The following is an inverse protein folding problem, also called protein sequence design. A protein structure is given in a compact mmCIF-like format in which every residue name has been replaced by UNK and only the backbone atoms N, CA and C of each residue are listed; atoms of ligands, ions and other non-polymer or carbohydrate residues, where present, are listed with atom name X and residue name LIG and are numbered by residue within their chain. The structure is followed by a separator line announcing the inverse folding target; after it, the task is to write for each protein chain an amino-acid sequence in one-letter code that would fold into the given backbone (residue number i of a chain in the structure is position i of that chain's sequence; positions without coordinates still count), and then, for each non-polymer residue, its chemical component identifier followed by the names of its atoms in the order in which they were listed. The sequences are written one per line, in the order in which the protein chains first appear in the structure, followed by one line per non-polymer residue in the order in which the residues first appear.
data_IF_922757923007
#
_entry.id   IF_922757923007
#
_cell.length_a   1.000
_cell.length_b   1.000
_cell.length_c   1.000
_cell.angle_alpha   90.00
_cell.angle_beta   90.00
_cell.angle_gamma   90.00
#
_symmetry.space_group_name_H-M   'P 1'
#
loop_
_entity.id
_entity.type
_entity.pdbx_description
1 polymer ?
#
# COMPACT_ATOMS: atom_id res chain seq x y z
N UNK A 1 -41.69 62.18 -52.78
CA UNK A 1 -41.29 62.24 -51.64
C UNK A 1 -40.57 61.02 -51.13
N UNK A 2 -39.28 60.85 -50.58
CA UNK A 2 -38.66 60.13 -49.89
C UNK A 2 -38.71 58.86 -49.85
N UNK A 3 -37.99 57.80 -49.88
CA UNK A 3 -37.13 57.38 -49.37
C UNK A 3 -37.95 56.34 -47.79
N UNK A 4 -37.73 55.10 -47.78
CA UNK A 4 -36.12 54.52 -46.50
C UNK A 4 -36.11 53.02 -46.98
N UNK A 5 -35.30 52.38 -47.60
CA UNK A 5 -34.98 50.92 -47.12
C UNK A 5 -34.49 50.25 -46.08
N UNK A 6 -35.33 49.66 -45.07
CA UNK A 6 -35.04 49.20 -43.54
C UNK A 6 -34.63 47.71 -43.86
N UNK A 7 -33.07 47.20 -43.66
CA UNK A 7 -32.45 46.20 -43.96
C UNK A 7 -33.48 45.42 -42.30
N UNK A 8 -33.62 44.69 -42.89
CA UNK A 8 -34.10 43.47 -41.26
C UNK A 8 -32.57 42.49 -41.24
N UNK A 9 -32.18 42.86 -39.90
CA UNK A 9 -31.33 41.47 -39.41
C UNK A 9 -31.63 40.41 -39.20
N UNK A 10 -30.97 39.31 -39.48
CA UNK A 10 -31.13 37.83 -39.42
C UNK A 10 -30.89 37.76 -37.91
N UNK A 11 -31.33 37.30 -36.92
CA UNK A 11 -31.07 36.80 -35.31
C UNK A 11 -31.33 35.27 -35.60
N UNK A 12 -30.23 34.91 -36.08
CA UNK A 12 -30.16 33.41 -35.81
C UNK A 12 -30.13 33.03 -33.98
N UNK A 13 -31.24 32.78 -33.16
CA UNK A 13 -30.65 31.70 -32.08
C UNK A 13 -30.06 30.75 -32.03
N UNK A 14 -28.71 30.78 -31.67
CA UNK A 14 -28.01 29.90 -31.60
C UNK A 14 -28.85 29.32 -30.40
N UNK A 15 -29.40 27.79 -30.56
CA UNK A 15 -29.60 26.87 -29.89
C UNK A 15 -28.54 26.45 -28.70
N UNK A 16 -29.22 27.01 -27.53
CA UNK A 16 -28.13 25.99 -26.77
C UNK A 16 -28.35 24.22 -26.46
N UNK A 17 -27.42 23.80 -27.41
CA UNK A 17 -27.68 22.23 -27.34
C UNK A 17 -26.95 21.49 -26.01
N UNK A 18 -27.84 21.45 -25.39
CA UNK A 18 -27.52 20.36 -24.14
C UNK A 18 -26.85 19.11 -24.37
N UNK A 19 -25.55 18.32 -24.11
CA UNK A 19 -25.04 17.39 -24.70
C UNK A 19 -26.16 15.93 -23.75
N UNK A 20 -27.11 15.03 -24.63
CA UNK A 20 -27.56 14.41 -24.21
C UNK A 20 -26.39 13.27 -24.21
N UNK A 21 -26.25 13.12 -23.11
CA UNK A 21 -25.80 11.83 -22.11
C UNK A 21 -26.21 10.53 -22.67
N UNK A 22 -25.18 9.82 -23.31
CA UNK A 22 -26.01 8.53 -24.34
C UNK A 22 -25.32 7.42 -23.65
N UNK A 23 -26.63 6.51 -22.52
CA UNK A 23 -25.67 5.34 -21.78
C UNK A 23 -25.01 4.37 -22.45
N UNK A 24 -24.43 4.26 -23.72
CA UNK A 24 -24.72 3.20 -24.43
C UNK A 24 -22.80 3.28 -24.65
N UNK A 25 -22.06 3.45 -23.73
CA UNK A 25 -20.60 3.62 -24.46
C UNK A 25 -20.54 2.10 -23.45
N UNK A 26 -20.18 1.09 -24.18
CA UNK A 26 -19.81 -0.10 -23.91
C UNK A 26 -18.31 -0.09 -23.06
N UNK A 27 -18.99 -0.58 -21.57
CA UNK A 27 -17.61 -0.86 -20.88
C UNK A 27 -16.51 -1.84 -21.17
N UNK A 28 -15.98 -0.91 -22.15
CA UNK A 28 -14.80 -1.48 -22.66
C UNK A 28 -14.20 -2.66 -21.37
N UNK A 29 -14.03 -4.58 -22.10
CA UNK A 29 -13.37 -5.55 -21.55
C UNK A 29 -12.72 -4.66 -20.63
N UNK A 30 -12.99 -4.95 -19.19
CA UNK A 30 -12.10 -6.09 -18.26
C UNK A 30 -11.06 -6.09 -18.72
N UNK A 31 -9.62 -5.47 -19.05
CA UNK A 31 -8.27 -6.26 -19.24
C UNK A 31 -7.94 -7.09 -17.88
N UNK A 32 -7.80 -8.08 -17.61
CA UNK A 32 -7.50 -9.08 -16.85
C UNK A 32 -6.04 -8.65 -16.98
N UNK A 33 -6.28 -7.78 -16.19
CA UNK A 33 -4.60 -7.37 -15.40
C UNK A 33 -4.35 -8.06 -13.84
N UNK A 34 -4.00 -9.46 -13.89
CA UNK A 34 -3.70 -10.24 -12.95
C UNK A 34 -2.27 -9.88 -13.32
N UNK A 35 -1.55 -10.33 -12.02
CA UNK A 35 -0.42 -10.41 -11.71
C UNK A 35 0.42 -11.38 -12.63
N UNK A 36 -0.10 -12.36 -12.86
CA UNK A 36 0.31 -13.41 -13.40
C UNK A 36 0.74 -13.13 -14.98
N UNK A 37 0.26 -12.46 -15.80
CA UNK A 37 1.24 -11.85 -17.01
C UNK A 37 2.71 -11.91 -16.86
N UNK A 38 3.67 -13.04 -17.17
CA UNK A 38 4.89 -12.89 -17.26
C UNK A 38 5.75 -11.64 -16.37
N UNK A 39 6.29 -11.66 -14.74
CA UNK A 39 6.88 -11.37 -14.11
C UNK A 39 8.01 -11.48 -13.91
N UNK A 40 8.74 -11.44 -15.48
CA UNK A 40 9.79 -12.35 -15.68
C UNK A 40 10.48 -10.89 -16.48
N UNK A 41 9.84 -9.77 -16.94
CA UNK A 41 10.75 -8.63 -17.17
C UNK A 41 10.36 -7.43 -15.98
N UNK A 42 11.08 -7.24 -15.75
CA UNK A 42 11.90 -5.83 -14.99
C UNK A 42 11.41 -4.69 -15.78
N UNK A 43 10.64 -3.79 -15.56
CA UNK A 43 9.99 -2.82 -16.07
C UNK A 43 11.36 -1.34 -16.24
N UNK A 44 11.81 -1.63 -17.39
CA UNK A 44 13.05 0.00 -17.77
C UNK A 44 12.30 1.02 -17.88
N UNK A 45 12.11 1.49 -16.56
CA UNK A 45 11.90 3.01 -16.03
C UNK A 45 13.18 3.82 -16.44
N UNK A 46 14.15 3.46 -16.45
CA UNK A 46 15.33 4.52 -16.53
C UNK A 46 15.37 5.12 -17.85
N UNK A 47 14.98 4.23 -19.20
CA UNK A 47 14.60 4.62 -20.57
C UNK A 47 13.44 5.58 -20.67
N UNK A 48 12.28 5.24 -20.08
CA UNK A 48 11.05 6.14 -20.08
C UNK A 48 11.11 7.29 -19.34
N UNK A 49 11.85 7.28 -18.02
CA UNK A 49 12.21 8.31 -17.53
C UNK A 49 10.89 8.76 -16.12
N UNK A 50 10.84 9.23 -15.13
CA UNK A 50 10.97 9.09 -13.72
C UNK A 50 9.56 10.53 -13.49
N UNK A 51 8.79 10.20 -13.18
CA UNK A 51 7.71 11.62 -12.59
C UNK A 51 7.90 11.93 -11.07
N UNK A 52 7.81 13.01 -10.63
CA UNK A 52 7.58 13.21 -9.20
C UNK A 52 6.45 12.72 -8.66
N UNK A 53 5.59 13.10 -9.32
CA UNK A 53 4.13 13.41 -8.97
C UNK A 53 2.99 12.44 -10.14
N UNK A 54 2.09 11.62 -9.36
CA UNK A 54 1.33 11.16 -10.58
C UNK A 54 0.71 11.99 -10.98
N UNK A 55 0.54 12.22 -12.48
CA UNK A 55 -0.41 12.87 -13.09
C UNK A 55 -1.80 12.00 -13.20
N UNK A 56 -2.43 13.56 -13.76
CA UNK A 56 -4.16 12.63 -14.10
C UNK A 56 -4.12 11.57 -14.95
N UNK A 57 -3.23 11.38 -16.38
CA UNK A 57 -3.24 10.27 -17.01
C UNK A 57 -2.94 9.01 -16.17
N UNK A 58 -1.53 9.00 -15.19
CA UNK A 58 -0.99 8.11 -14.75
C UNK A 58 -2.45 7.62 -13.44
N UNK A 59 -3.06 8.44 -12.99
CA UNK A 59 -4.06 8.44 -11.85
C UNK A 59 -5.64 7.19 -12.71
N UNK A 60 -5.02 8.26 -14.16
CA UNK A 60 -6.60 6.91 -14.43
C UNK A 60 -6.03 5.70 -14.77
N UNK A 61 -4.74 5.22 -14.76
CA UNK A 61 -4.32 3.69 -14.82
C UNK A 61 -4.19 3.31 -14.21
N UNK A 62 -3.83 3.86 -12.56
CA UNK A 62 -3.97 3.74 -11.39
C UNK A 62 -5.24 3.38 -10.75
N UNK A 63 -6.44 4.12 -11.41
CA UNK A 63 -7.81 3.62 -11.07
C UNK A 63 -7.99 2.23 -11.81
N UNK A 64 -8.11 2.45 -13.12
CA UNK A 64 -8.12 0.90 -13.60
C UNK A 64 -7.66 0.22 -13.33
N UNK A 65 -5.98 -0.50 -12.41
CA UNK A 65 -5.64 -1.13 -12.08
C UNK A 65 -5.59 -1.92 -11.01
N UNK A 66 -5.77 -0.86 -9.81
CA UNK A 66 -5.97 -0.67 -8.65
C UNK A 66 -7.10 -0.19 -7.73
N UNK A 67 -8.00 0.22 -8.77
CA UNK A 67 -9.39 0.22 -8.09
C UNK A 67 -10.29 -0.59 -8.45
N UNK A 68 -10.15 -2.00 -9.15
CA UNK A 68 -10.92 -2.75 -9.09
C UNK A 68 -10.80 -3.49 -8.11
N UNK A 69 -12.06 -4.29 -7.45
CA UNK A 69 -12.73 -4.67 -5.92
C UNK A 69 -11.79 -5.86 -5.89
N UNK A 70 -11.05 -6.39 -7.26
CA UNK A 70 -10.43 -7.93 -6.58
C UNK A 70 -8.90 -7.72 -6.74
N UNK A 71 -8.34 -6.23 -7.11
CA UNK A 71 -7.00 -6.27 -6.56
C UNK A 71 -6.89 -5.38 -5.10
N UNK A 72 -8.49 -4.60 -4.78
CA UNK A 72 -8.50 -3.99 -3.52
C UNK A 72 -9.08 -5.35 -2.70
N UNK A 73 -9.06 -6.40 -2.73
CA UNK A 73 -9.80 -7.27 -1.87
C UNK A 73 -8.34 -8.10 -1.71
N UNK A 74 -7.34 -8.61 -2.61
CA UNK A 74 -5.99 -9.24 -2.19
C UNK A 74 -5.26 -8.59 -1.77
N UNK A 75 -4.59 -7.11 -1.63
CA UNK A 75 -4.20 -6.31 -1.09
C UNK A 75 -4.68 -6.35 0.36
N UNK A 76 -6.22 -6.03 0.62
CA UNK A 76 -6.44 -5.97 2.19
C UNK A 76 -6.85 -7.08 2.47
N UNK A 77 -6.69 -8.58 1.88
CA UNK A 77 -6.38 -9.79 2.63
C UNK A 77 -4.74 -10.40 2.57
N UNK A 78 -4.74 -10.01 1.92
CA UNK A 78 -2.81 -10.32 2.16
C UNK A 78 -2.17 -9.73 3.67
N UNK A 79 -2.40 -8.15 3.52
CA UNK A 79 -2.27 -7.66 4.75
C UNK A 79 -3.16 -8.30 6.25
N UNK A 80 -4.58 -8.65 5.76
CA UNK A 80 -4.72 -9.25 7.31
C UNK A 80 -4.32 -10.50 7.30
N UNK A 81 -3.87 -11.79 6.26
CA UNK A 81 -3.77 -13.07 7.24
C UNK A 81 -2.29 -13.01 7.08
N UNK A 82 -1.30 -12.20 7.06
CA UNK A 82 0.04 -12.20 7.51
C UNK A 82 -0.12 -11.71 8.68
N UNK A 83 -1.59 -10.83 8.99
CA UNK A 83 -1.76 -10.22 10.44
C UNK A 83 -1.98 -11.54 11.98
N UNK A 84 -2.12 -12.53 11.65
CA UNK A 84 -2.04 -13.60 12.64
C UNK A 84 -3.76 -13.62 12.86
N UNK A 85 -4.38 -13.43 11.88
CA UNK A 85 -5.68 -13.46 12.17
C UNK A 85 -6.04 -15.10 12.94
N UNK A 86 -7.22 -15.11 13.36
CA UNK A 86 -7.30 -16.43 14.58
C UNK A 86 -7.72 -17.48 13.64
N UNK A 87 -7.18 -18.39 13.89
CA UNK A 87 -7.39 -20.07 12.92
C UNK A 87 -8.56 -19.83 12.15
N UNK A 88 -9.98 -19.96 13.27
CA UNK A 88 -10.91 -19.47 12.47
C UNK A 88 -11.63 -18.97 11.44
N UNK A 89 -11.06 -17.72 11.20
CA UNK A 89 -11.08 -16.39 10.34
C UNK A 89 -9.76 -16.54 8.90
N UNK A 90 -8.57 -17.18 9.54
CA UNK A 90 -8.12 -17.93 8.51
C UNK A 90 -8.56 -18.90 8.10
N UNK A 91 -9.30 -19.84 8.16
CA UNK A 91 -9.87 -21.04 7.70
C UNK A 91 -11.22 -20.28 6.72
N UNK A 92 -11.81 -19.34 7.30
CA UNK A 92 -12.97 -18.84 6.58
C UNK A 92 -12.40 -17.66 5.16
N UNK A 93 -11.33 -17.65 5.63
CA UNK A 93 -10.90 -16.15 3.74
C UNK A 93 -9.94 -17.92 2.75
N UNK A 94 -9.82 -18.93 3.75
CA UNK A 94 -9.01 -20.04 2.78
C UNK A 94 -9.89 -21.04 2.21
N UNK A 95 -11.45 -20.92 2.63
CA UNK A 95 -12.29 -21.34 1.90
C UNK A 95 -13.54 -20.82 1.20
N UNK A 96 -13.10 -19.29 1.26
CA UNK A 96 -13.92 -18.53 0.83
C UNK A 96 -13.06 -17.68 -0.89
N UNK A 97 -11.75 -17.72 0.14
CA UNK A 97 -11.06 -16.64 -1.48
C UNK A 97 -9.98 -17.92 -1.66
N UNK A 98 -9.65 -18.95 -1.48
CA UNK A 98 -8.41 -20.24 -2.61
C UNK A 98 -7.64 -20.37 -1.36
N UNK A 99 -7.14 -21.84 -1.21
CA UNK A 99 -6.58 -22.72 -0.92
C UNK A 99 -5.27 -22.08 -0.87
N UNK A 100 -4.70 -21.09 -1.53
CA UNK A 100 -3.27 -20.18 -1.90
C UNK A 100 -3.11 -19.27 -0.55
N UNK A 101 -4.16 -18.79 0.18
CA UNK A 101 -4.14 -18.44 1.42
C UNK A 101 -3.68 -19.15 2.67
N UNK A 102 -3.85 -20.28 2.59
CA UNK A 102 -3.16 -20.64 3.73
C UNK A 102 -1.54 -21.04 3.45
N UNK A 103 -0.93 -20.72 2.48
CA UNK A 103 0.73 -20.60 2.81
C UNK A 103 1.31 -19.22 3.35
N UNK A 104 0.70 -18.78 4.05
CA UNK A 104 0.71 -17.62 4.73
C UNK A 104 2.00 -17.75 5.39
N UNK A 105 3.14 -16.79 5.75
CA UNK A 105 4.13 -16.62 6.76
C UNK A 105 3.80 -15.51 8.08
N UNK A 106 3.22 -16.85 8.98
CA UNK A 106 2.92 -15.51 10.12
C UNK A 106 4.47 -14.57 10.78
N UNK A 107 3.90 -13.31 10.93
CA UNK A 107 4.41 -12.42 11.62
C UNK A 107 5.22 -12.51 13.02
N UNK A 108 5.16 -13.56 13.72
CA UNK A 108 5.46 -13.86 15.28
C UNK A 108 5.50 -15.75 14.70
N UNK A 109 6.83 -15.83 15.05
CA UNK A 109 8.07 -15.10 15.63
C UNK A 109 8.42 -14.03 14.69
N UNK A 110 9.53 -13.20 15.49
CA UNK A 110 9.97 -12.40 14.60
C UNK A 110 11.14 -13.20 13.42
N UNK A 111 11.32 -12.38 12.15
CA UNK A 111 12.19 -13.19 11.37
C UNK A 111 13.55 -13.42 12.30
N UNK A 112 14.52 -14.21 12.04
CA UNK A 112 16.01 -14.27 12.64
C UNK A 112 16.56 -14.36 11.56
N UNK A 113 18.05 -13.92 12.07
CA UNK A 113 19.09 -13.80 10.79
C UNK A 113 19.50 -15.19 10.67
N UNK A 114 18.60 -16.27 9.97
CA UNK A 114 19.27 -17.90 9.28
C UNK A 114 19.14 -18.01 8.31
N UNK A 115 19.16 -17.18 7.11
CA UNK A 115 19.35 -17.08 6.09
C UNK A 115 19.33 -18.49 5.50
N UNK A 116 18.76 -19.27 4.56
CA UNK A 116 18.95 -20.67 3.79
C UNK A 116 19.06 -22.02 4.92
N UNK A 117 18.35 -21.24 5.80
CA UNK A 117 18.08 -22.51 7.21
C UNK A 117 16.66 -23.06 6.75
N UNK A 118 15.84 -23.98 6.98
CA UNK A 118 14.80 -24.43 7.05
C UNK A 118 13.48 -23.58 7.67
N UNK A 119 13.94 -22.98 8.87
CA UNK A 119 13.22 -22.42 9.88
C UNK A 119 13.76 -20.74 9.54
N UNK A 120 14.48 -20.18 8.56
CA UNK A 120 13.75 -19.02 7.88
C UNK A 120 12.49 -18.88 7.82
N UNK A 121 12.71 -17.59 8.56
CA UNK A 121 10.73 -16.70 8.48
C UNK A 121 10.99 -15.36 7.37
N UNK A 122 10.16 -16.09 6.10
CA UNK A 122 10.75 -15.02 5.20
C UNK A 122 9.56 -13.72 5.30
N UNK A 123 8.73 -13.73 6.45
CA UNK A 123 7.44 -12.85 6.03
C UNK A 123 7.90 -11.76 5.58
N UNK A 124 8.99 -10.93 6.45
CA UNK A 124 9.45 -9.30 5.98
C UNK A 124 9.76 -9.38 4.10
N UNK A 125 10.20 -10.35 3.67
CA UNK A 125 10.63 -10.42 2.19
C UNK A 125 9.24 -10.61 1.36
N UNK A 126 8.44 -11.12 2.09
CA UNK A 126 6.53 -11.28 1.35
C UNK A 126 6.89 -9.86 1.22
N UNK A 127 7.06 -8.89 2.18
CA UNK A 127 6.16 -7.64 2.17
C UNK A 127 6.88 -6.83 1.17
N UNK A 128 8.39 -6.79 0.83
CA UNK A 128 9.21 -6.41 -0.15
C UNK A 128 8.73 -6.71 -1.30
N UNK A 129 8.73 -8.17 -0.99
CA UNK A 129 8.45 -8.66 -2.43
C UNK A 129 6.85 -8.25 -3.21
N UNK A 130 6.07 -8.63 -2.64
CA UNK A 130 4.59 -8.17 -2.93
C UNK A 130 4.57 -6.40 -3.20
N UNK A 131 4.97 -5.50 -2.56
CA UNK A 131 4.97 -4.45 -3.03
C UNK A 131 5.94 -3.88 -3.84
N UNK A 132 7.37 -4.78 -4.62
CA UNK A 132 7.44 -4.46 -5.66
C UNK A 132 7.08 -5.17 -7.09
N UNK A 133 6.30 -6.07 -6.75
CA UNK A 133 5.69 -6.69 -7.62
C UNK A 133 4.24 -5.70 -7.74
N UNK A 134 3.65 -5.11 -7.27
CA UNK A 134 2.74 -4.01 -7.21
C UNK A 134 3.46 -2.96 -8.72
N UNK A 135 4.41 -2.70 -7.96
CA UNK A 135 5.41 -1.45 -8.63
C UNK A 135 5.59 -1.45 -9.89
N UNK A 136 5.97 -2.96 -10.13
CA UNK A 136 6.44 -3.51 -11.35
C UNK A 136 5.16 -3.64 -12.12
N UNK A 137 4.14 -4.11 -12.01
CA UNK A 137 2.67 -4.24 -12.20
C UNK A 137 2.46 -2.82 -12.65
N UNK A 138 2.42 -2.05 -12.18
CA UNK A 138 2.37 -0.43 -12.46
C UNK A 138 2.93 0.28 -13.36
N UNK A 139 4.27 -0.05 -13.09
CA UNK A 139 4.99 0.56 -14.19
C UNK A 139 4.71 -0.42 -15.40
N UNK A 140 4.57 -1.20 -15.87
CA UNK A 140 4.57 -1.62 -17.27
C UNK A 140 3.01 -1.75 -17.77
N UNK A 141 2.14 -0.72 -16.99
CA UNK A 141 0.96 -0.21 -17.48
C UNK A 141 1.25 1.05 -17.83
N UNK A 142 2.18 1.75 -17.02
CA UNK A 142 2.31 3.46 -17.50
C UNK A 142 3.27 2.76 -18.95
N UNK A 143 4.40 2.24 -19.00
CA UNK A 143 5.02 2.01 -20.03
C UNK A 143 4.27 1.71 -21.11
N UNK A 144 3.15 0.49 -21.27
CA UNK A 144 2.76 0.43 -22.52
C UNK A 144 1.73 1.35 -23.09
N UNK A 145 1.53 2.73 -22.29
CA UNK A 145 0.91 3.93 -22.43
C UNK A 145 1.33 5.01 -22.84
N UNK A 146 2.72 4.58 -23.13
CA UNK A 146 4.04 5.70 -23.40
C UNK A 146 4.42 6.35 -22.07
N UNK A 147 3.83 6.15 -20.62
CA UNK A 147 3.77 7.27 -19.40
C UNK A 147 5.13 7.03 -18.72
N UNK A 148 5.67 7.53 -18.10
CA UNK A 148 6.76 7.72 -17.23
C UNK A 148 6.57 6.77 -15.86
N UNK A 149 7.25 6.49 -15.69
CA UNK A 149 7.02 5.77 -14.12
C UNK A 149 7.18 6.55 -13.07
N UNK A 150 6.52 6.18 -11.68
CA UNK A 150 6.52 7.28 -10.72
C UNK A 150 7.81 7.16 -9.79
N UNK A 151 8.36 7.52 -9.23
CA UNK A 151 9.65 7.79 -8.52
C UNK A 151 8.87 7.53 -7.12
N UNK A 152 9.25 6.82 -5.94
CA UNK A 152 9.40 6.77 -4.78
C UNK A 152 10.34 8.23 -3.77
N UNK A 153 9.68 7.97 -2.54
CA UNK A 153 10.45 9.38 -2.30
C UNK A 153 12.29 9.13 -1.71
N UNK A 154 12.83 9.75 -2.00
CA UNK A 154 14.40 9.90 -2.27
C UNK A 154 14.71 9.42 -0.85
N UNK A 155 14.19 9.87 0.58
CA UNK A 155 14.94 10.17 1.60
C UNK A 155 13.92 11.26 2.69
N UNK A 156 14.28 11.60 3.75
CA UNK A 156 13.23 11.67 4.46
C UNK A 156 13.27 12.80 4.34
N UNK A 157 14.18 13.75 3.73
CA UNK A 157 13.37 15.18 3.61
C UNK A 157 12.42 15.38 2.80
N UNK A 158 12.51 14.37 1.79
CA UNK A 158 11.03 14.37 0.27
C UNK A 158 9.77 13.85 1.53
N UNK A 159 9.65 12.95 2.09
CA UNK A 159 8.69 12.32 2.84
C UNK A 159 8.47 13.63 3.90
N UNK A 160 9.05 14.55 4.41
CA UNK A 160 8.95 15.51 5.61
C UNK A 160 8.31 16.99 4.86
N UNK A 161 8.73 17.20 3.33
CA UNK A 161 8.15 18.35 3.05
C UNK A 161 6.69 18.01 1.41
N UNK A 162 6.39 16.45 1.97
CA UNK A 162 5.48 16.24 0.91
C UNK A 162 3.97 16.32 1.69
N UNK A 163 3.09 17.00 1.10
CA UNK A 163 1.95 18.03 1.84
C UNK A 163 0.92 16.24 2.82
N UNK A 164 1.11 17.21 3.75
CA UNK A 164 -0.29 16.23 4.44
C UNK A 164 -1.65 16.95 4.02
N UNK A 165 -2.48 15.95 4.14
CA UNK A 165 -4.11 16.29 3.86
C UNK A 165 -4.88 17.37 4.90
N UNK A 166 -3.93 17.17 6.11
CA UNK A 166 -4.33 18.39 7.22
C UNK A 166 -3.33 18.68 8.04
N UNK A 167 -3.28 19.82 8.62
CA UNK A 167 -2.33 20.67 9.66
C UNK A 167 -2.19 19.42 11.05
N UNK A 168 -2.60 18.50 11.35
CA UNK A 168 -3.14 17.70 12.48
C UNK A 168 -1.00 17.46 13.43
N UNK A 169 -1.56 17.60 14.52
CA UNK A 169 -0.07 17.56 15.11
C UNK A 169 -0.23 16.01 16.00
N UNK A 170 -1.11 15.43 15.11
CA UNK A 170 -0.72 13.88 15.84
C UNK A 170 -0.06 13.00 15.11
N UNK A 171 0.44 12.01 16.16
CA UNK A 171 1.42 10.93 15.47
C UNK A 171 2.29 11.02 14.54
N UNK A 172 2.45 10.76 13.53
CA UNK A 172 3.48 10.57 11.88
C UNK A 172 3.08 11.92 11.47
N UNK A 173 2.10 12.78 11.80
CA UNK A 173 1.61 14.17 11.35
C UNK A 173 2.46 15.05 11.84
N UNK A 174 2.45 14.81 13.22
CA UNK A 174 3.04 15.75 14.10
C UNK A 174 4.77 16.20 13.83
N UNK A 175 5.36 17.52 12.80
CA UNK A 175 6.69 17.59 12.22
C UNK A 175 7.45 17.77 13.62
N UNK A 176 7.31 17.68 14.80
CA UNK A 176 7.98 17.16 15.93
C UNK A 176 8.92 15.86 15.71
N UNK A 177 7.98 15.08 14.94
CA UNK A 177 8.80 13.66 14.34
C UNK A 177 9.84 13.49 13.06
N UNK A 178 9.54 15.41 12.80
CA UNK A 178 11.12 15.16 11.49
C UNK A 178 12.28 14.29 11.93
N UNK A 179 12.45 14.28 13.49
CA UNK A 179 13.72 13.75 13.74
C UNK A 179 14.01 12.11 13.33
N UNK A 180 13.16 11.91 13.84
CA UNK A 180 12.44 10.04 13.89
C UNK A 180 12.54 9.74 12.67
N UNK A 181 11.98 10.53 11.47
CA UNK A 181 12.05 10.35 10.46
C UNK A 181 13.04 10.35 9.71
N UNK A 182 13.87 11.54 10.38
CA UNK A 182 15.25 11.25 9.39
C UNK A 182 16.24 10.19 10.11
N UNK A 183 16.31 9.60 11.67
CA UNK A 183 17.05 8.94 12.00
C UNK A 183 16.36 7.30 11.34
N UNK A 184 14.88 6.64 11.05
CA UNK A 184 14.82 5.92 10.29
C UNK A 184 15.20 5.63 9.32
N UNK A 185 15.08 6.54 7.85
CA UNK A 185 16.43 6.80 7.10
C UNK A 185 17.48 6.44 7.09
N UNK A 186 18.33 7.44 7.87
CA UNK A 186 19.70 7.35 8.41
C UNK A 186 19.94 5.55 8.50
N UNK A 187 19.27 4.76 9.51
CA UNK A 187 19.49 3.39 9.51
C UNK A 187 18.95 2.65 8.47
N UNK A 188 18.41 2.54 7.74
CA UNK A 188 17.80 1.76 6.66
C UNK A 188 18.85 2.03 5.33
N UNK A 189 19.75 2.93 5.58
CA UNK A 189 20.57 3.14 4.65
C UNK A 189 21.99 3.30 5.33
N UNK A 190 22.46 2.67 6.60
CA UNK A 190 23.86 2.19 7.04
C UNK A 190 23.90 0.99 6.79
N UNK A 191 25.02 0.85 5.65
CA UNK A 191 25.86 -0.26 4.72
C UNK A 191 25.97 -1.43 6.09
N UNK A 192 26.58 -0.99 6.94
CA UNK A 192 26.90 -1.75 8.10
C UNK A 192 25.87 -2.20 9.12
N UNK A 193 25.11 -1.71 9.03
CA UNK A 193 23.54 -2.00 10.08
C UNK A 193 23.22 -3.07 8.76
N UNK A 194 22.55 -2.68 7.47
CA UNK A 194 22.41 -3.36 6.21
C UNK A 194 23.27 -4.92 6.24
N UNK A 195 24.09 -5.15 6.43
CA UNK A 195 25.25 -6.29 6.37
C UNK A 195 24.63 -7.57 8.04
N UNK A 196 24.28 -6.53 9.04
CA UNK A 196 23.99 -7.71 10.54
C UNK A 196 22.38 -8.38 10.13
N UNK A 197 21.46 -7.84 9.19
CA UNK A 197 20.32 -8.45 9.10
C UNK A 197 19.72 -8.98 7.55
N UNK A 198 19.06 -10.31 7.75
CA UNK A 198 18.31 -10.77 6.68
C UNK A 198 17.61 -9.68 6.02
N UNK A 199 17.36 -9.99 4.89
CA UNK A 199 16.36 -9.43 3.94
C UNK A 199 14.68 -9.53 4.69
N UNK A 200 14.50 -10.78 5.04
CA UNK A 200 13.15 -10.65 5.92
C UNK A 200 13.38 -9.08 7.08
N UNK A 201 14.37 -9.53 7.83
CA UNK A 201 14.54 -9.24 9.05
C UNK A 201 14.04 -7.45 8.58
N UNK A 202 14.87 -6.90 7.55
CA UNK A 202 14.79 -5.50 6.64
C UNK A 202 13.03 -5.50 6.59
N UNK A 203 12.49 -6.46 5.83
CA UNK A 203 11.22 -5.93 5.16
C UNK A 203 10.88 -5.89 6.45
N UNK A 204 10.57 -6.40 7.67
CA UNK A 204 9.90 -6.86 9.08
C UNK A 204 10.13 -5.07 9.55
N UNK A 205 11.23 -4.90 9.61
CA UNK A 205 11.59 -3.83 10.69
C UNK A 205 11.06 -2.10 9.52
N UNK A 206 10.82 -2.12 8.37
CA UNK A 206 10.35 -1.05 7.28
C UNK A 206 8.99 -1.10 6.96
N UNK A 207 8.28 -2.59 7.50
CA UNK A 207 6.85 -2.49 7.64
C UNK A 207 6.47 -2.25 8.82
N UNK A 208 6.97 -2.42 9.77
CA UNK A 208 6.34 -1.84 10.85
C UNK A 208 7.11 -0.88 12.30
N UNK A 209 7.73 0.05 11.25
CA UNK A 209 8.38 1.11 11.35
C UNK A 209 8.21 2.43 10.74
N UNK A 210 9.20 2.75 10.35
CA UNK A 210 8.47 4.10 8.56
C UNK A 210 7.45 3.58 7.81
N UNK A 211 7.23 2.46 7.19
CA UNK A 211 6.14 2.36 6.24
C UNK A 211 5.07 2.65 7.15
N UNK A 212 4.55 2.37 8.27
CA UNK A 212 3.25 2.50 8.32
C UNK A 212 3.02 3.84 9.06
N UNK A 213 4.43 4.43 9.62
CA UNK A 213 3.99 5.64 9.95
C UNK A 213 3.78 6.70 8.78
N UNK A 214 4.55 6.33 7.48
CA UNK A 214 4.25 7.08 5.98
C UNK A 214 2.67 7.00 5.83
N UNK A 215 1.82 6.30 5.85
CA UNK A 215 0.82 5.72 6.08
C UNK A 215 -0.07 6.85 6.41
N UNK A 216 0.27 6.62 7.86
CA UNK A 216 -0.85 7.56 8.92
C UNK A 216 -0.36 9.33 8.53
N UNK A 217 0.64 9.51 8.56
CA UNK A 217 1.33 10.53 7.92
C UNK A 217 0.48 10.92 7.22
N UNK A 218 0.17 10.26 5.68
CA UNK A 218 -0.69 11.23 4.91
C UNK A 218 -1.50 10.71 4.64
N UNK A 219 -2.36 9.77 5.23
CA UNK A 219 -3.94 9.77 5.06
C UNK A 219 -4.64 10.67 5.50
N UNK A 220 -6.04 10.66 5.11
CA UNK A 220 -7.13 11.48 5.22
C UNK A 220 -7.23 11.38 7.03
N UNK A 221 -7.64 12.11 7.91
CA UNK A 221 -8.16 11.95 8.82
C UNK A 221 -9.74 11.70 9.19
N UNK A 222 -10.28 12.28 8.55
CA UNK A 222 -12.00 12.34 8.21
C UNK A 222 -12.02 11.41 6.67
N UNK A 223 -12.79 10.36 7.07
CA UNK A 223 -13.43 10.28 5.60
C UNK A 223 -14.78 11.29 5.32
N UNK A 224 -14.87 10.83 4.11
CA UNK A 224 -16.25 11.62 3.85
C UNK A 224 -17.28 10.75 4.04
N UNK A 225 -18.26 11.18 4.69
CA UNK A 225 -19.55 10.64 4.98
C UNK A 225 -19.96 9.52 4.75
N UNK A 226 -20.28 9.23 3.67
CA UNK A 226 -20.27 8.04 2.56
C UNK A 226 -19.34 6.82 3.13
N UNK A 227 -18.61 7.21 3.77
CA UNK A 227 -17.05 6.03 3.48
C UNK A 227 -17.47 5.42 5.29
N UNK A 228 -17.96 6.23 6.38
CA UNK A 228 -18.31 5.41 7.63
C UNK A 228 -16.61 5.66 8.42
N UNK A 229 -16.51 4.45 8.88
CA UNK A 229 -14.84 3.70 9.60
C UNK A 229 -14.60 3.19 8.98
N UNK A 230 -14.37 3.33 7.08
CA UNK A 230 -14.19 2.47 6.45
C UNK A 230 -14.18 1.47 5.35
N UNK A 231 -14.20 0.40 4.93
CA UNK A 231 -14.25 -0.86 4.06
C UNK A 231 -14.55 -1.79 4.96
N UNK A 232 -16.06 -2.05 5.20
CA UNK A 232 -16.58 -2.84 5.68
C UNK A 232 -16.50 -4.82 5.26
N UNK A 233 -15.32 -5.11 4.86
CA UNK A 233 -15.30 -6.22 3.82
C UNK A 233 -15.94 -7.23 4.06
N UNK A 234 -16.67 -7.68 3.46
CA UNK A 234 -17.87 -9.25 3.72
C UNK A 234 -16.63 -10.29 3.52
N UNK A 235 -16.57 -11.22 4.34
CA UNK A 235 -16.19 -12.24 4.65
C UNK A 235 -16.62 -13.42 4.01
N UNK A 236 -17.82 -13.32 3.21
CA UNK A 236 -18.68 -14.54 3.15
C UNK A 236 -18.97 -13.96 1.29
N UNK A 237 -17.66 -12.77 0.89
CA UNK A 237 -17.61 -12.83 -0.23
C UNK A 237 -18.77 -12.70 -1.12
N UNK A 238 -20.32 -11.79 -0.15
CA UNK A 238 -21.03 -11.35 -0.70
C UNK A 238 -20.58 -9.91 -0.77
N UNK A 239 -20.72 -8.76 -1.50
CA UNK A 239 -20.72 -8.19 -1.64
C UNK A 239 -22.25 -6.75 -2.01
N UNK A 240 -22.60 -5.92 -1.12
CA UNK A 240 -23.98 -4.99 -1.70
C UNK A 240 -23.24 -4.89 -3.02
N UNK A 241 -24.68 -4.79 -3.78
CA UNK A 241 -24.44 -4.09 -5.21
C UNK A 241 -24.30 -2.68 -5.34
N UNK A 242 -23.39 -2.20 -5.44
CA UNK A 242 -23.41 -0.59 -5.77
C UNK A 242 -22.35 -0.56 -4.80
N UNK A 243 -21.63 -1.38 -3.84
CA UNK A 243 -20.59 -1.23 -2.65
C UNK A 243 -20.10 0.12 -2.73
N UNK A 244 -20.10 1.28 -1.81
CA UNK A 244 -19.41 2.18 -1.82
C UNK A 244 -17.97 2.30 -1.87
N UNK A 245 -17.26 1.28 -1.17
CA UNK A 245 -15.85 1.48 -1.49
C UNK A 245 -15.34 0.67 -2.49
N UNK A 246 -15.67 0.74 -3.51
CA UNK A 246 -15.13 0.21 -4.59
C UNK A 246 -14.89 1.27 -5.55
N UNK A 247 -15.83 2.29 -5.43
CA UNK A 247 -15.53 3.51 -5.82
C UNK A 247 -13.67 4.12 -5.91
N UNK A 248 -13.62 4.81 -6.84
CA UNK A 248 -12.00 5.05 -7.32
C UNK A 248 -11.83 6.70 -5.69
N UNK A 249 -12.91 7.33 -5.84
CA UNK A 249 -12.83 7.86 -4.07
C UNK A 249 -12.56 7.29 -3.02
N UNK A 250 -12.83 6.01 -3.19
CA UNK A 250 -12.38 5.11 -1.76
C UNK A 250 -11.05 5.35 -1.87
N UNK A 251 -9.89 5.83 -1.65
CA UNK A 251 -9.00 5.33 -1.51
C UNK A 251 -7.74 6.20 -0.20
N UNK A 252 -8.24 5.57 0.82
CA UNK A 252 -7.80 6.14 2.06
C UNK A 252 -6.37 5.42 2.69
N UNK A 253 -5.43 6.05 2.73
CA UNK A 253 -4.17 5.44 2.84
C UNK A 253 -4.17 4.28 4.40
N UNK A 254 -4.84 4.28 4.80
CA UNK A 254 -4.80 4.05 6.53
C UNK A 254 -5.66 2.68 5.72
N UNK A 255 -6.64 2.26 5.00
CA UNK A 255 -7.26 1.46 4.85
C UNK A 255 -6.86 0.85 3.76
N UNK A 256 -6.39 -0.97 4.01
CA UNK A 256 -5.44 -1.64 2.45
C UNK A 256 -6.50 -1.56 1.15
N UNK A 257 -7.36 -1.66 1.71
CA UNK A 257 -8.65 -1.79 0.01
C UNK A 257 -8.38 -0.83 -0.49
N UNK A 258 -8.47 0.82 0.27
CA UNK A 258 -8.98 1.79 -0.43
C UNK A 258 -7.19 1.95 -0.76
N UNK A 259 -6.07 2.11 -0.29
CA UNK A 259 -4.75 2.73 -0.18
C UNK A 259 -3.88 2.69 -1.25
N UNK A 260 -4.00 1.59 -2.48
CA UNK A 260 -3.39 1.53 -3.79
C UNK A 260 -3.80 2.48 -4.47
N UNK A 261 -5.54 2.93 -4.77
CA UNK A 261 -5.49 4.03 -5.24
C UNK A 261 -5.37 5.61 -4.91
N UNK A 262 -4.58 5.34 -3.83
CA UNK A 262 -3.93 6.96 -3.50
C UNK A 262 -2.55 6.96 -4.31
N UNK A 263 -2.39 8.23 -4.81
CA UNK A 263 -0.94 8.56 -5.45
C UNK A 263 0.05 8.51 -4.89
N UNK A 264 -0.02 8.97 -3.49
CA UNK A 264 0.88 8.79 -2.10
C UNK A 264 1.71 7.48 -2.10
N UNK A 265 0.59 5.99 -1.88
CA UNK A 265 1.18 4.96 -2.17
C UNK A 265 2.01 4.60 -3.01
N UNK A 266 2.23 4.94 -4.02
CA UNK A 266 3.72 4.55 -4.99
C UNK A 266 4.77 5.45 -4.78
N UNK A 267 4.33 6.92 -3.80
CA UNK A 267 5.69 7.56 -3.33
C UNK A 267 6.15 6.69 -2.17
N UNK A 268 5.30 6.36 -1.27
CA UNK A 268 5.99 5.37 0.23
C UNK A 268 6.46 3.99 -0.74
N UNK A 269 6.12 3.14 -1.56
CA UNK A 269 6.29 2.28 -1.88
C UNK A 269 7.61 2.55 -2.47
N UNK A 270 7.79 3.16 -3.83
CA UNK A 270 8.84 3.20 -4.04
C UNK A 270 10.20 3.39 -3.18
N UNK A 271 9.63 4.01 -1.93
CA UNK A 271 10.91 4.32 -1.07
C UNK A 271 11.59 2.76 -0.72
N UNK A 272 10.20 2.25 0.08
CA UNK A 272 10.64 1.21 0.82
C UNK A 272 11.38 -0.31 -0.28
N UNK A 273 10.74 0.03 -1.63
CA UNK A 273 11.76 -1.02 -2.48
C UNK A 273 13.46 -0.21 -2.89
N UNK A 274 13.40 1.24 -2.92
CA UNK A 274 14.98 1.62 -2.93
C UNK A 274 15.93 0.98 -2.47
N UNK A 275 15.18 0.65 -0.90
CA UNK A 275 15.77 0.20 0.70
C UNK A 275 16.83 -0.93 0.43
N UNK A 276 15.96 -2.06 -1.02
CA UNK A 276 16.29 -3.29 -1.05
C UNK A 276 17.38 -2.46 -2.29
N UNK A 277 17.91 -1.65 -2.84
CA UNK A 277 19.34 -1.68 -3.49
C UNK A 277 20.19 -1.50 -2.30
N UNK A 278 19.97 -0.83 -1.19
CA UNK A 278 20.91 -0.62 -0.08
C UNK A 278 21.12 -1.94 0.11
N UNK A 279 20.12 -2.78 0.62
CA UNK A 279 20.72 -3.81 1.08
C UNK A 279 21.85 -4.74 0.19
N UNK A 280 21.19 -4.74 -0.75
CA UNK A 280 22.03 -5.81 -2.11
C UNK A 280 23.27 -5.12 -1.88
N UNK A 281 23.56 -4.10 -2.16
CA UNK A 281 25.24 -3.43 -1.91
C UNK A 281 25.77 -3.89 -0.24
N UNK A 282 24.85 -3.79 0.18
CA UNK A 282 25.72 -3.93 1.63
C UNK A 282 26.00 -5.37 2.07
N UNK A 283 25.54 -6.39 1.21
CA UNK A 283 25.47 -7.59 1.52
C UNK A 283 26.23 -8.31 -0.21
N UNK A 284 26.86 -7.13 -0.52
CA UNK A 284 27.49 -7.66 -2.06
C UNK A 284 26.84 -8.71 -2.91
N UNK A 285 25.48 -8.28 -3.21
CA UNK A 285 24.50 -8.60 -3.98
C UNK A 285 24.57 -7.67 -5.27
N UNK A 286 24.36 -8.03 -6.43
CA UNK A 286 24.06 -6.59 -7.76
C UNK A 286 22.96 -7.18 -8.34
N UNK A 287 21.82 -8.44 -8.01
CA UNK A 287 20.36 -8.00 -8.38
C UNK A 287 19.76 -8.89 -7.65
N UNK A 288 18.92 -9.12 -7.85
CA UNK A 288 17.56 -9.81 -6.83
C UNK A 288 16.53 -10.27 -7.88
N UNK A 289 16.10 -11.97 -7.90
CA UNK A 289 15.26 -12.73 -8.72
C UNK A 289 14.32 -13.35 -8.34
N UNK A 290 13.45 -14.22 -8.97
CA UNK A 290 13.14 -15.31 -8.22
C UNK A 290 13.83 -16.80 -8.01
N UNK A 291 13.86 -16.61 -9.08
CA UNK A 291 15.29 -17.86 -9.66
C UNK A 291 16.40 -17.01 -10.38
N UNK A 292 17.87 -17.45 -9.23
CA UNK A 292 19.10 -16.66 -9.96
C UNK A 292 19.56 -17.63 -10.73
N UNK A 293 19.32 -18.97 -11.02
CA UNK A 293 19.86 -19.85 -11.63
C UNK A 293 21.11 -20.29 -11.68
N UNK A 294 21.88 -20.11 -10.45
CA UNK A 294 22.96 -20.20 -10.40
C UNK A 294 23.88 -19.25 -10.79
N UNK A 295 23.42 -17.78 -11.44
CA UNK A 295 24.09 -16.60 -11.21
C UNK A 295 24.46 -15.72 -10.67
N UNK A 296 25.66 -15.39 -10.64
CA UNK A 296 26.76 -14.86 -9.14
C UNK A 296 26.40 -13.55 -8.97
N UNK A 297 26.32 -13.42 -7.87
CA UNK A 297 26.15 -12.50 -7.11
C UNK A 297 24.42 -11.78 -6.99
N UNK A 298 24.01 -13.07 -7.71
CA UNK A 298 22.33 -12.74 -7.41
C UNK A 298 21.30 -12.77 -6.15
N UNK A 299 21.04 -12.62 -5.51
CA UNK A 299 20.15 -12.44 -4.20
C UNK A 299 18.50 -13.52 -5.06
N UNK A 300 18.84 -14.74 -4.59
CA UNK A 300 17.28 -15.31 -4.75
C UNK A 300 16.10 -14.85 -3.72
N UNK A 301 14.98 -14.38 -3.66
CA UNK A 301 13.91 -14.60 -3.00
C UNK A 301 12.85 -16.13 -2.41
N UNK A 302 13.63 -15.76 -0.97
CA UNK A 302 13.28 -16.83 0.08
C UNK A 302 11.35 -16.70 0.08
N UNK A 303 11.21 -15.05 0.36
CA UNK A 303 9.92 -14.64 0.76
C UNK A 303 8.93 -14.44 -0.73
N UNK A 304 8.05 -14.77 -1.45
CA UNK A 304 7.64 -14.70 -2.69
C UNK A 304 5.81 -14.75 -2.12
N UNK A 305 5.52 -15.09 -1.28
CA UNK A 305 4.04 -15.02 -1.33
C UNK A 305 3.25 -13.77 -1.19
N UNK A 306 2.04 -13.69 -2.39
CA UNK A 306 1.47 -12.65 -2.56
C UNK A 306 0.14 -13.22 -2.47
N UNK A 307 -0.51 -13.82 -1.48
CA UNK A 307 -1.67 -14.98 -1.72
C UNK A 307 -1.98 -15.26 -2.60
N UNK A 308 -3.66 -15.49 -3.30
CA UNK A 308 -4.13 -15.79 -4.01
C UNK A 308 -4.86 -14.44 -4.75
N UNK A 309 -4.11 -14.30 -5.69
CA UNK A 309 -5.12 -13.59 -7.06
C UNK A 309 -6.54 -13.94 -7.05
N UNK A 310 -7.58 -13.56 -6.20
CA UNK A 310 -9.28 -14.26 -6.93
C UNK A 310 -9.18 -14.34 -8.30
N UNK A 311 -8.77 -15.33 -9.03
CA UNK A 311 -9.16 -15.92 -10.16
C UNK A 311 -10.53 -16.02 -9.63
N UNK A 312 -11.41 -15.42 -10.38
CA UNK A 312 -13.08 -15.30 -9.27
C UNK A 312 -13.10 -16.60 -9.97
N UNK A 313 -13.67 -17.69 -8.33
CA UNK A 313 -14.15 -18.90 -8.46
C UNK A 313 -15.61 -18.98 -9.52
N UNK A 314 -15.24 -19.99 -10.84
CA UNK A 314 -16.29 -19.89 -11.18
C UNK A 314 -18.07 -19.46 -11.10
N UNK A 315 -18.25 -18.77 -10.09
CA UNK A 315 -19.53 -17.69 -10.03
C UNK A 315 -19.18 -15.98 -9.55
N UNK A 316 -18.01 -15.79 -10.24
CA UNK A 316 -17.72 -14.22 -9.95
C UNK A 316 -17.95 -13.45 -9.03
N UNK A 317 -17.51 -12.37 -8.87
CA UNK A 317 -18.09 -11.59 -7.51
C UNK A 317 -19.35 -11.17 -7.70
N UNK A 318 -20.10 -12.09 -7.29
CA UNK A 318 -21.91 -12.10 -7.19
C UNK A 318 -22.53 -10.68 -6.53
N UNK A 319 -22.39 -9.50 -7.10
CA UNK A 319 -24.06 -8.91 -6.75
C UNK A 319 -24.95 -9.92 -6.73
N UNK A 320 -25.13 -10.69 -5.31
CA UNK A 320 -25.95 -10.87 -4.68
C UNK A 320 -26.71 -10.49 -3.99
N UNK A 321 -27.93 -10.98 -3.85
CA UNK A 321 -28.87 -10.33 -3.13
C UNK A 321 -28.55 -11.07 -1.67
N UNK A 322 -28.58 -9.80 -0.70
CA UNK A 322 -27.18 -10.61 0.50
C UNK A 322 -28.17 -11.48 1.20
N UNK A 323 -27.97 -12.74 1.36
CA UNK A 323 -28.76 -13.72 2.30
C UNK A 323 -28.52 -13.40 3.41
N UNK A 324 -29.43 -13.40 4.41
CA UNK A 324 -28.90 -12.66 5.80
C UNK A 324 -28.00 -13.26 6.36
N UNK A 325 -26.64 -12.41 7.18
CA UNK A 325 -25.71 -12.89 7.57
C UNK A 325 -26.63 -13.59 8.85
N UNK A 326 -25.57 -15.07 9.03
CA UNK A 326 -25.79 -15.18 10.72
C UNK A 326 -25.07 -14.16 11.65
N UNK A 327 -25.49 -13.97 12.81
CA UNK A 327 -24.82 -13.16 14.21
C UNK A 327 -23.40 -13.39 13.99
N UNK A 328 -22.81 -14.89 13.94
CA UNK A 328 -21.57 -14.99 13.95
C UNK A 328 -20.79 -14.80 12.56
N UNK A 329 -21.52 -14.92 11.58
CA UNK A 329 -20.62 -14.63 10.06
C UNK A 329 -20.55 -13.10 10.31
N UNK A 330 -21.41 -11.80 11.10
CA UNK A 330 -21.10 -10.44 10.98
C UNK A 330 -20.26 -10.61 12.03
N UNK A 331 -19.99 -10.92 13.03
CA UNK A 331 -18.96 -11.02 14.34
C UNK A 331 -17.61 -10.71 13.85
N UNK A 332 -17.37 -12.01 12.80
CA UNK A 332 -16.55 -12.38 12.41
C UNK A 332 -16.00 -11.12 10.94
N UNK A 333 -17.07 -11.24 10.56
CA UNK A 333 -16.53 -9.83 9.37
C UNK A 333 -16.20 -8.75 10.06
N UNK A 334 -17.12 -8.49 11.96
CA UNK A 334 -15.92 -6.99 11.87
C UNK A 334 -14.68 -7.28 12.67
N UNK A 335 -14.50 -8.42 13.29
CA UNK A 335 -13.21 -8.90 13.82
C UNK A 335 -12.14 -8.46 12.84
N UNK A 336 -12.15 -9.04 11.55
CA UNK A 336 -11.65 -9.01 10.19
C UNK A 336 -11.31 -7.74 10.06
N UNK A 337 -12.51 -6.69 10.14
CA UNK A 337 -11.90 -5.49 9.63
C UNK A 337 -11.31 -5.00 10.70
N UNK A 338 -11.71 -5.27 12.06
CA UNK A 338 -10.78 -4.08 12.47
C UNK A 338 -9.55 -4.50 13.29
N UNK A 339 -8.91 -6.05 12.75
CA UNK A 339 -7.31 -6.24 12.77
C UNK A 339 -6.90 -5.84 11.73
N UNK A 340 -7.69 -6.27 10.51
CA UNK A 340 -6.81 -5.28 9.20
C UNK A 340 -6.43 -4.04 9.36
N UNK A 341 -7.35 -3.25 9.88
CA UNK A 341 -7.03 -1.71 10.17
C UNK A 341 -6.19 -1.59 11.63
N UNK A 342 -6.35 -2.42 12.15
CA UNK A 342 -5.30 -2.14 13.84
C UNK A 342 -4.13 -2.52 13.39
N UNK A 343 -3.22 -3.37 12.48
CA UNK A 343 -2.27 -4.29 11.57
C UNK A 343 -1.74 -3.32 10.90
N UNK A 344 -2.05 -1.42 10.41
CA UNK A 344 -1.63 -0.64 9.62
C UNK A 344 -1.23 0.65 10.90
N UNK A 345 -1.98 0.74 11.88
CA UNK A 345 -1.74 0.99 13.37
C UNK A 345 -0.40 0.43 13.72
N UNK A 346 0.05 -0.38 13.73
CA UNK A 346 0.95 -1.11 14.60
C UNK A 346 2.58 -0.41 14.13
N UNK A 347 3.37 0.08 15.29
CA UNK A 347 4.84 1.03 15.38
C UNK A 347 4.04 1.96 14.73
N UNK A 348 2.88 3.03 14.81
CA UNK A 348 2.60 4.33 14.49
C UNK A 348 2.94 4.63 15.72
N UNK A 349 3.94 6.11 15.40
CA UNK A 349 3.83 7.09 16.35
C UNK A 349 2.58 7.70 17.39
N UNK A 350 2.75 6.86 18.65
CA UNK A 350 1.39 7.84 19.04
C UNK A 350 1.64 9.27 20.14
N UNK A 351 0.92 9.79 19.64
CA UNK A 351 0.24 11.47 20.32
C UNK A 351 1.12 11.60 21.86
N UNK A 352 1.73 10.64 22.89
CA UNK A 352 1.98 10.52 24.19
C UNK A 352 3.57 9.80 23.85
N UNK A 353 4.22 9.20 23.20
CA UNK A 353 5.60 8.98 23.28
C UNK A 353 6.65 9.87 22.77
N UNK A 354 6.13 11.02 22.56
CA UNK A 354 7.28 12.15 22.91
C UNK A 354 7.51 13.16 23.91
N UNK A 355 6.49 12.63 24.79
CA UNK A 355 6.53 13.94 25.79
C UNK A 355 6.13 13.21 27.15
N UNK A 356 6.66 12.26 27.89
CA UNK A 356 6.76 11.73 29.63
C UNK A 356 7.19 10.96 29.39
N UNK A 357 8.98 11.07 29.82
CA UNK A 357 9.64 10.63 31.21
C UNK A 357 10.05 11.99 31.23
N UNK A 358 9.50 12.68 32.44
CA UNK A 358 9.99 13.65 33.35
C UNK A 358 11.02 12.75 34.45
N UNK A 359 12.05 12.98 33.59
CA UNK A 359 13.04 12.34 35.33
C UNK A 359 13.21 13.49 36.15
N UNK A 360 13.62 12.90 37.19
CA UNK A 360 13.47 13.61 38.12
C UNK A 360 14.22 14.45 38.42
N UNK A 361 13.67 15.84 38.56
CA UNK A 361 14.55 17.62 38.62
C UNK A 361 15.97 17.41 39.78
N UNK A 362 16.93 16.56 38.76
CA UNK A 362 18.32 17.65 39.48
C UNK A 362 19.01 17.47 38.28
N UNK A 363 20.03 19.26 38.10
CA UNK A 363 21.17 19.42 37.44
C UNK A 363 20.97 19.36 36.32
N UNK A 364 21.69 20.49 35.66
CA UNK A 364 22.24 20.63 34.60
C UNK A 364 23.06 19.91 33.66
N UNK A 365 22.90 18.84 32.86
CA UNK A 365 23.31 17.62 31.56
C UNK A 365 22.78 18.08 30.28
N UNK A 366 23.92 18.13 29.79
CA UNK A 366 23.87 18.54 27.73
C UNK A 366 22.80 17.43 27.85
N UNK A 367 21.42 17.40 26.65
CA UNK A 367 20.56 16.64 25.97
C UNK A 367 21.15 15.91 25.02
N UNK A 368 22.13 14.72 25.45
CA UNK A 368 22.29 13.71 24.94
C UNK A 368 21.17 13.30 24.24
N UNK A 369 21.46 13.29 22.73
CA UNK A 369 20.15 12.53 22.10
C UNK A 369 19.94 11.40 22.32
N UNK A 370 18.95 10.50 22.83
CA UNK A 370 19.05 9.22 22.35
C UNK A 370 18.95 8.66 21.80
N UNK A 371 20.12 7.67 21.56
CA UNK A 371 20.26 7.24 20.01
C UNK A 371 19.10 6.29 19.88
N UNK A 372 18.27 6.34 18.35
CA UNK A 372 17.36 6.20 17.86
C UNK A 372 17.25 4.47 18.47
N UNK A 373 16.05 3.95 18.85
CA UNK A 373 16.14 2.62 18.94
C UNK A 373 16.75 1.60 18.01
N UNK A 374 17.28 0.52 17.83
CA UNK A 374 17.63 -0.46 16.14
C UNK A 374 15.72 -0.30 16.15
N UNK A 375 15.70 -0.06 14.42
CA UNK A 375 14.33 -0.40 14.09
C UNK A 375 13.95 -1.65 14.11
N UNK A 376 14.93 -2.86 13.91
CA UNK A 376 14.18 -3.83 14.35
C UNK A 376 13.85 -4.37 15.53
N UNK A 377 14.61 -3.91 16.47
CA UNK A 377 14.10 -3.65 18.14
C UNK A 377 12.75 -2.89 17.99
N UNK A 378 12.67 -1.91 17.77
CA UNK A 378 11.27 -0.93 17.75
C UNK A 378 10.60 -1.99 17.17
N UNK A 379 10.92 -2.22 15.78
CA UNK A 379 9.43 -3.61 15.65
C UNK A 379 9.50 -4.81 15.91
N UNK A 380 10.02 -5.00 16.65
CA UNK A 380 9.92 -6.69 17.82
C UNK A 380 9.15 -5.94 18.90
N UNK A 381 9.24 -4.78 19.44
CA UNK A 381 8.80 -4.38 21.14
C UNK A 381 7.11 -4.01 20.17
N UNK A 382 6.66 -3.45 18.99
CA UNK A 382 5.63 -3.22 18.27
C UNK A 382 4.49 -4.07 18.10
N UNK A 383 5.33 -5.67 17.34
CA UNK A 383 4.47 -6.68 16.84
C UNK A 383 3.95 -8.07 17.59
N UNK A 384 5.15 -7.88 18.26
CA UNK A 384 5.07 -9.63 18.82
C UNK A 384 5.33 -9.64 20.65
N UNK A 385 4.37 -8.93 21.13
CA UNK A 385 4.15 -8.93 22.69
C UNK A 385 2.80 -10.33 22.84
#
# INVERSE_FOLDING_TARGET
MKMILASILIFVFAGCSTPSYSPDRKVSQAHDHSMSKSLEEIPNCDRAGWEKKVTPEQQEVINSVMGGRTHRLQHALWHSVRGGLDPKDANTVFTTFGQKWKSNHAVCPIPQNNFGTNTYNPVGEDFLFMHREMLHMLSREFLDRGLKCVRGFKDANEILAWPKPSDSTRGPKNDSNADWFRGRDAFFRDLNWLRTVSLSQLGFALEFTIHNNMHMRFAEERLPAEFGEGAQIPLDNQFPAGWVYDSPRYNWLADPYGAAVNPTFWKIHGYVDSIIDFWLAANKYQTIAKECRGQAGCYQWQGTWVGDMLAPTKAGFGDAMPKSRTVEENKRTKEFNRLRIQRQMLGVIRDNEGLSRAAPSDAASSKAAVSPLDPLEEARQNVCR
#
